data_IF_818279348190
#
_entry.id   IF_818279348190
#
_cell.length_a   1.000
_cell.length_b   1.000
_cell.length_c   1.000
_cell.angle_alpha   90.00
_cell.angle_beta   90.00
_cell.angle_gamma   90.00
#
_symmetry.space_group_name_H-M   'P 1'
#
loop_
_entity.id
_entity.type
_entity.pdbx_description
1 polymer ?
#
# COMPACT_ATOMS: atom_id res chain seq x y z
N UNK A 1 -71.56 7.88 25.70
CA UNK A 1 -70.62 6.90 25.27
C UNK A 1 -69.12 7.64 24.50
N UNK A 2 -68.34 7.42 25.27
CA UNK A 2 -67.39 8.53 24.91
C UNK A 2 -66.09 7.50 24.16
N UNK A 3 -65.82 7.79 22.74
CA UNK A 3 -64.92 6.94 21.51
C UNK A 3 -63.59 7.26 21.73
N UNK A 4 -62.61 6.42 22.76
CA UNK A 4 -61.34 6.75 22.33
C UNK A 4 -60.52 6.34 21.09
N UNK A 5 -60.13 7.45 20.31
CA UNK A 5 -59.01 6.95 19.52
C UNK A 5 -57.48 6.45 19.24
N UNK A 6 -57.45 5.22 19.69
CA UNK A 6 -55.91 4.56 19.77
C UNK A 6 -55.14 4.92 18.04
N UNK A 7 -54.30 6.08 18.36
CA UNK A 7 -53.50 6.04 17.64
C UNK A 7 -52.42 5.25 17.27
N UNK A 8 -51.96 4.35 16.76
CA UNK A 8 -51.18 3.54 16.95
C UNK A 8 -49.77 4.32 15.70
N UNK A 9 -48.79 4.81 16.49
CA UNK A 9 -47.77 5.30 15.54
C UNK A 9 -46.72 3.89 15.07
N UNK A 10 -47.27 3.53 14.02
CA UNK A 10 -45.76 2.62 13.69
C UNK A 10 -44.58 3.43 13.03
N UNK A 11 -43.65 3.40 14.08
CA UNK A 11 -42.08 3.49 14.05
C UNK A 11 -41.66 2.81 13.16
N UNK A 12 -41.73 2.57 11.70
CA UNK A 12 -41.12 2.09 10.75
C UNK A 12 -39.25 2.46 11.28
N UNK A 13 -38.58 1.27 11.78
CA UNK A 13 -37.51 1.14 11.69
C UNK A 13 -36.67 1.26 10.21
N UNK A 14 -36.46 2.20 9.51
CA UNK A 14 -35.40 2.08 8.14
C UNK A 14 -34.48 1.65 8.72
N UNK A 15 -33.72 0.17 8.84
CA UNK A 15 -32.45 -0.19 9.26
C UNK A 15 -31.74 -0.08 8.10
N UNK A 16 -31.10 1.29 7.91
CA UNK A 16 -30.00 1.74 6.98
C UNK A 16 -28.75 0.44 7.76
N UNK A 17 -29.08 -0.99 6.23
CA UNK A 17 -27.84 -1.61 6.43
C UNK A 17 -26.84 -0.70 5.55
N UNK A 18 -25.82 -0.32 6.09
CA UNK A 18 -24.59 0.31 5.88
C UNK A 18 -23.88 -0.59 5.52
N UNK A 19 -23.68 -1.04 4.30
CA UNK A 19 -22.43 -1.84 4.29
C UNK A 19 -21.23 -1.36 4.09
N UNK A 20 -21.06 -1.60 5.11
CA UNK A 20 -19.58 -1.44 5.49
C UNK A 20 -18.68 -2.21 4.94
N UNK A 21 -18.36 -2.09 3.73
CA UNK A 21 -16.88 -2.96 2.93
C UNK A 21 -16.30 -2.15 3.85
N UNK A 22 -15.75 -3.13 5.06
CA UNK A 22 -14.56 -2.89 5.55
C UNK A 22 -12.97 -2.75 4.67
N UNK A 23 -12.68 -1.61 4.46
CA UNK A 23 -11.47 -1.56 3.65
C UNK A 23 -10.12 -2.04 4.55
N UNK A 24 -9.10 -2.07 3.90
CA UNK A 24 -7.97 -2.69 4.19
C UNK A 24 -6.74 -1.64 4.31
N UNK A 25 -5.84 -2.12 5.02
CA UNK A 25 -4.84 -0.48 5.28
C UNK A 25 -3.56 -1.51 5.50
N UNK A 26 -2.28 -1.42 4.91
CA UNK A 26 -0.86 -1.51 5.49
C UNK A 26 -0.40 -0.94 6.16
N UNK A 27 0.34 -0.85 6.99
CA UNK A 27 1.22 -0.31 8.46
C UNK A 27 2.68 -0.57 8.03
N UNK A 28 2.75 1.02 7.73
CA UNK A 28 4.24 0.97 7.01
C UNK A 28 5.01 1.55 8.02
N UNK A 29 6.46 1.13 8.62
CA UNK A 29 7.44 1.97 9.56
C UNK A 29 8.83 1.82 8.87
N UNK A 30 9.41 3.16 8.76
CA UNK A 30 10.41 3.40 7.87
C UNK A 30 11.29 3.59 9.17
N UNK A 31 12.47 2.28 8.88
CA UNK A 31 13.87 2.86 9.39
C UNK A 31 15.14 3.07 8.80
N UNK A 32 15.98 3.75 9.93
CA UNK A 32 17.69 3.78 9.35
C UNK A 32 18.27 3.20 10.08
N UNK A 33 19.06 2.28 9.80
CA UNK A 33 19.97 1.51 10.52
C UNK A 33 20.76 2.17 11.35
N UNK A 34 21.66 2.17 12.19
CA UNK A 34 22.90 2.80 12.55
C UNK A 34 23.90 2.17 11.60
N UNK A 35 24.74 3.13 10.68
CA UNK A 35 26.00 3.06 10.07
C UNK A 35 27.16 1.54 10.69
N UNK A 36 27.14 1.82 12.23
CA UNK A 36 27.98 1.53 12.95
C UNK A 36 27.47 -0.22 13.46
N UNK A 37 26.21 -0.21 13.78
CA UNK A 37 25.49 -1.40 13.77
C UNK A 37 24.67 -1.82 12.96
N UNK A 38 24.88 -2.23 12.13
CA UNK A 38 24.37 -3.07 10.61
C UNK A 38 24.04 -4.49 11.26
N UNK A 39 24.37 -4.78 11.59
CA UNK A 39 24.75 -6.22 11.67
C UNK A 39 23.61 -6.61 12.77
N UNK A 40 24.02 -5.73 13.65
CA UNK A 40 22.80 -5.93 14.82
C UNK A 40 21.53 -5.46 14.91
N UNK A 41 20.96 -4.68 14.42
CA UNK A 41 19.95 -4.45 13.79
C UNK A 41 19.46 -5.34 12.90
N UNK A 42 20.10 -5.71 11.89
CA UNK A 42 19.20 -6.77 10.92
C UNK A 42 19.38 -7.95 11.31
N UNK A 43 20.28 -8.10 12.89
CA UNK A 43 19.96 -9.75 13.42
C UNK A 43 18.82 -9.70 14.36
N UNK A 44 18.74 -8.30 15.18
CA UNK A 44 17.56 -7.80 16.05
C UNK A 44 16.31 -8.13 15.12
N UNK A 45 16.46 -7.06 13.85
CA UNK A 45 14.95 -7.19 12.98
C UNK A 45 14.35 -9.13 12.52
N UNK A 46 15.52 -9.68 12.41
CA UNK A 46 15.38 -11.31 11.86
C UNK A 46 14.69 -12.07 13.02
N UNK A 47 15.09 -11.45 14.52
CA UNK A 47 14.94 -12.48 15.51
C UNK A 47 13.66 -12.05 15.48
N UNK A 48 13.34 -10.64 15.59
CA UNK A 48 11.66 -10.26 16.42
C UNK A 48 10.80 -10.41 15.21
N UNK A 49 10.56 -10.58 14.07
CA UNK A 49 10.13 -10.72 12.77
C UNK A 49 9.52 -12.30 12.97
N UNK A 50 10.77 -13.54 13.14
CA UNK A 50 10.40 -14.67 13.05
C UNK A 50 9.94 -15.27 14.65
N UNK A 51 9.82 -14.20 15.28
CA UNK A 51 9.35 -13.97 16.84
C UNK A 51 7.94 -14.51 17.05
N UNK A 52 7.35 -13.21 16.23
CA UNK A 52 6.38 -12.28 16.32
C UNK A 52 5.69 -12.03 15.17
N UNK A 53 6.13 -12.00 14.24
CA UNK A 53 5.76 -11.30 12.88
C UNK A 53 5.77 -13.16 11.86
N UNK A 54 5.61 -13.92 12.11
CA UNK A 54 5.35 -15.07 11.27
C UNK A 54 4.25 -15.36 10.53
N UNK A 55 3.36 -15.34 11.25
CA UNK A 55 1.65 -15.72 10.38
C UNK A 55 0.40 -14.68 9.88
N UNK A 56 -0.40 -15.58 9.47
CA UNK A 56 -1.46 -14.57 9.10
C UNK A 56 -1.82 -12.88 9.25
N UNK A 57 -2.72 -12.22 9.55
CA UNK A 57 -2.89 -10.59 9.27
C UNK A 57 -1.74 -9.75 9.75
N UNK A 58 -0.74 -10.41 11.05
CA UNK A 58 0.25 -9.65 11.61
C UNK A 58 1.66 -9.60 11.16
N UNK A 59 1.34 -10.64 10.27
CA UNK A 59 3.14 -10.91 9.61
C UNK A 59 3.34 -9.75 8.75
N UNK A 60 4.33 -9.68 8.91
CA UNK A 60 5.85 -8.52 8.40
C UNK A 60 6.88 -9.18 7.04
N UNK A 61 6.81 -7.80 6.32
CA UNK A 61 7.72 -7.65 4.80
C UNK A 61 8.67 -6.85 5.29
N UNK A 62 9.62 -7.14 5.30
CA UNK A 62 11.25 -5.88 5.32
C UNK A 62 11.34 -5.83 3.80
N UNK A 63 11.37 -4.60 3.02
CA UNK A 63 12.09 -4.30 2.16
C UNK A 63 13.44 -3.17 2.66
N UNK A 64 14.39 -2.78 1.25
CA UNK A 64 15.22 -2.19 1.62
C UNK A 64 15.07 -1.06 0.26
N UNK A 65 15.54 0.34 1.14
CA UNK A 65 15.23 0.88 -0.39
C UNK A 65 16.54 1.40 -1.12
N UNK A 66 16.71 1.13 -2.21
CA UNK A 66 18.04 1.46 -3.19
C UNK A 66 18.17 2.69 -3.97
N UNK A 67 17.29 3.74 -4.02
CA UNK A 67 17.51 4.65 -4.53
C UNK A 67 16.82 5.85 -4.07
N UNK A 68 16.89 7.25 -3.94
CA UNK A 68 16.13 8.11 -3.78
C UNK A 68 16.98 8.93 -2.34
N UNK A 69 15.53 9.93 -1.45
CA UNK A 69 15.98 10.57 -0.84
C UNK A 69 15.65 9.83 0.86
N UNK A 70 15.51 8.11 0.45
CA UNK A 70 15.45 6.87 1.72
C UNK A 70 16.41 6.29 1.15
N UNK A 71 17.60 6.38 0.17
CA UNK A 71 18.36 5.28 -0.13
C UNK A 71 18.96 4.34 1.11
N UNK A 72 18.86 3.52 1.43
CA UNK A 72 19.77 2.25 2.44
C UNK A 72 18.53 2.17 3.49
N UNK A 73 17.58 2.83 3.91
CA UNK A 73 16.37 2.89 4.41
C UNK A 73 16.07 1.58 4.90
N UNK A 74 15.29 0.85 5.76
CA UNK A 74 14.61 -0.33 5.85
C UNK A 74 13.35 0.30 5.76
N UNK A 75 12.04 -0.58 5.34
CA UNK A 75 10.89 -0.87 5.51
C UNK A 75 9.69 -1.40 5.72
N UNK A 76 9.52 -1.61 7.26
CA UNK A 76 8.48 -2.55 7.22
C UNK A 76 7.54 -2.38 7.04
N UNK A 77 6.83 -3.41 6.74
CA UNK A 77 5.46 -3.50 6.02
C UNK A 77 4.73 -4.79 6.48
N UNK A 78 3.29 -4.34 7.46
CA UNK A 78 2.15 -5.26 7.68
C UNK A 78 1.20 -5.15 7.21
N UNK A 79 0.57 -6.06 6.54
CA UNK A 79 -0.82 -6.41 6.10
C UNK A 79 -0.86 -6.49 4.80
N UNK A 80 -2.02 -6.00 4.04
CA UNK A 80 -3.09 -5.40 4.41
C UNK A 80 -4.63 -5.88 5.20
N UNK A 81 -5.09 -5.55 6.24
CA UNK A 81 -5.65 -5.74 7.31
C UNK A 81 -6.81 -4.62 7.52
N UNK A 82 -7.91 -5.28 7.99
CA UNK A 82 -8.69 -4.38 8.31
C UNK A 82 -8.65 -3.34 9.71
N UNK A 83 -8.71 -2.10 10.20
CA UNK A 83 -8.29 -1.10 11.14
C UNK A 83 -8.91 -2.52 12.04
N UNK A 84 -10.13 -2.89 12.34
CA UNK A 84 -10.63 -3.18 13.59
C UNK A 84 -9.79 -4.86 13.63
N UNK A 85 -8.64 -5.03 13.43
CA UNK A 85 -7.43 -5.82 13.28
C UNK A 85 -6.51 -4.86 14.52
N UNK A 86 -6.73 -3.97 14.26
CA UNK A 86 -5.35 -2.93 15.16
C UNK A 86 -5.91 -3.21 16.79
N UNK A 87 -7.11 -3.04 16.84
CA UNK A 87 -7.88 -2.97 18.21
C UNK A 87 -7.48 -4.53 18.77
N UNK A 88 -7.78 -5.54 18.32
CA UNK A 88 -7.66 -7.19 18.19
C UNK A 88 -6.34 -7.51 17.83
N UNK A 89 -4.93 -6.66 18.05
CA UNK A 89 -3.66 -6.90 18.18
C UNK A 89 -3.35 -7.54 19.15
N UNK A 90 -2.65 -9.08 19.14
CA UNK A 90 -2.27 -9.93 20.67
C UNK A 90 -1.13 -8.82 21.15
N UNK A 91 -1.32 -9.02 22.34
CA UNK A 91 -0.37 -8.21 23.10
C UNK A 91 0.69 -9.65 23.54
N UNK A 92 1.66 -10.13 22.64
CA UNK A 92 2.58 -11.01 22.57
C UNK A 92 3.43 -10.66 23.89
N UNK A 93 3.74 -11.27 24.90
CA UNK A 93 4.74 -11.25 26.21
C UNK A 93 6.12 -11.19 25.53
N UNK A 94 6.90 -10.09 26.25
CA UNK A 94 8.30 -9.65 25.40
C UNK A 94 8.27 -8.88 23.95
N UNK A 95 6.93 -8.89 23.64
CA UNK A 95 7.32 -8.28 22.00
C UNK A 95 7.99 -6.75 22.13
N UNK A 96 7.45 -6.25 22.77
CA UNK A 96 7.92 -4.27 23.14
C UNK A 96 9.37 -4.24 24.09
N UNK A 97 9.55 -5.17 24.62
CA UNK A 97 10.64 -5.06 25.20
C UNK A 97 11.98 -5.87 24.79
N UNK A 98 11.79 -6.89 23.63
CA UNK A 98 12.67 -7.08 22.46
C UNK A 98 12.85 -6.28 21.55
N UNK A 99 11.76 -5.13 21.36
CA UNK A 99 11.72 -4.35 20.32
C UNK A 99 13.10 -2.99 20.42
N UNK A 100 12.34 -2.94 21.86
CA UNK A 100 13.18 -1.84 22.42
C UNK A 100 14.52 -2.42 22.61
N UNK A 101 15.07 -3.45 22.95
CA UNK A 101 16.41 -4.14 23.64
C UNK A 101 17.05 -4.51 22.35
N UNK A 102 16.61 -4.75 21.15
CA UNK A 102 17.32 -5.52 20.37
C UNK A 102 17.21 -4.62 18.52
N UNK A 103 16.40 -4.05 18.81
CA UNK A 103 16.66 -3.10 17.27
C UNK A 103 16.35 -2.05 17.50
N UNK A 104 15.58 -0.95 18.61
CA UNK A 104 15.80 0.35 18.45
C UNK A 104 17.11 1.00 19.03
N UNK A 105 18.18 0.32 19.85
CA UNK A 105 19.43 1.00 20.00
C UNK A 105 20.34 1.35 19.10
N UNK A 106 19.82 0.18 17.96
CA UNK A 106 20.74 0.40 16.75
C UNK A 106 20.04 0.66 15.28
N UNK A 107 19.05 1.73 15.75
CA UNK A 107 18.45 2.74 14.69
C UNK A 107 18.83 4.20 14.50
N UNK A 108 18.69 5.05 14.11
CA UNK A 108 18.90 6.53 13.96
C UNK A 108 17.32 7.26 14.29
N UNK A 109 17.03 7.78 15.23
CA UNK A 109 15.89 8.76 15.23
C UNK A 109 15.55 9.32 14.24
N UNK A 110 15.23 8.43 13.37
CA UNK A 110 14.26 9.61 11.85
C UNK A 110 13.55 8.59 11.53
N UNK A 111 12.65 7.64 12.43
CA UNK A 111 11.57 6.93 11.55
C UNK A 111 10.47 7.61 11.46
N UNK A 112 9.42 6.83 10.51
CA UNK A 112 8.56 7.44 10.00
C UNK A 112 7.15 6.35 9.87
N UNK A 113 5.97 6.49 10.27
CA UNK A 113 4.88 5.68 10.03
C UNK A 113 3.89 5.82 9.56
N UNK A 114 3.42 5.37 8.71
CA UNK A 114 2.17 5.27 7.26
C UNK A 114 1.06 4.21 7.26
N UNK A 115 -0.03 4.79 7.25
CA UNK A 115 -0.90 3.65 7.23
C UNK A 115 -1.49 3.96 5.75
N UNK A 116 -1.47 3.06 4.81
CA UNK A 116 -2.29 2.88 3.59
C UNK A 116 -3.13 1.91 3.02
N UNK A 117 -4.10 3.01 2.54
CA UNK A 117 -5.10 2.09 2.13
C UNK A 117 -5.48 1.62 0.89
N UNK A 118 -5.45 0.18 1.01
CA UNK A 118 -5.36 -0.46 -0.39
C UNK A 118 -6.46 -0.60 -1.13
N UNK A 119 -6.00 -0.58 -2.27
CA UNK A 119 -7.32 -0.34 -3.14
C UNK A 119 -7.56 -1.62 -4.37
N UNK A 120 -7.70 -2.47 -4.05
CA UNK A 120 -7.82 -3.95 -4.99
C UNK A 120 -8.83 -3.73 -6.35
N UNK A 121 -9.48 -2.84 -6.12
CA UNK A 121 -10.22 -2.47 -7.75
C UNK A 121 -9.34 -1.84 -8.40
N UNK A 122 -8.59 -0.86 -8.22
CA UNK A 122 -7.09 -0.02 -8.76
C UNK A 122 -6.17 -0.90 -9.27
N UNK A 123 -6.53 -1.97 -8.43
CA UNK A 123 -5.18 -3.01 -8.45
C UNK A 123 -4.93 -4.29 -9.76
N UNK A 124 -4.14 -4.76 -9.95
CA UNK A 124 -4.05 -5.65 -10.88
C UNK A 124 -2.75 -7.06 -10.33
N UNK A 125 -3.50 -7.86 -9.85
CA UNK A 125 -2.73 -9.49 -9.17
C UNK A 125 -3.05 -10.47 -10.20
N UNK A 126 -2.83 -10.88 -11.67
CA UNK A 126 -3.81 -11.49 -12.41
C UNK A 126 -3.18 -12.98 -12.07
N UNK A 127 -2.00 -13.22 -11.82
CA UNK A 127 -1.38 -14.93 -10.84
C UNK A 127 -0.74 -14.87 -9.81
N UNK A 128 -0.85 -16.01 -9.07
CA UNK A 128 0.46 -15.81 -7.94
C UNK A 128 1.87 -15.42 -8.35
N UNK A 129 2.55 -14.76 -7.40
CA UNK A 129 3.99 -14.46 -7.77
C UNK A 129 4.65 -14.68 -6.79
N UNK A 130 6.41 -14.49 -6.61
CA UNK A 130 6.88 -14.13 -4.95
C UNK A 130 7.28 -12.45 -5.56
N UNK A 131 7.52 -12.20 -4.67
CA UNK A 131 7.66 -10.65 -4.43
C UNK A 131 9.19 -10.79 -4.42
N UNK A 132 10.49 -10.26 -5.19
CA UNK A 132 11.77 -9.90 -5.26
C UNK A 132 11.76 -8.34 -5.55
N UNK A 133 11.66 -7.36 -6.20
CA UNK A 133 11.72 -6.07 -6.17
C UNK A 133 9.96 -5.39 -6.66
N UNK A 134 10.21 -4.14 -6.41
CA UNK A 134 9.07 -3.17 -6.75
C UNK A 134 9.79 -1.95 -6.92
N UNK A 135 9.04 -1.22 -8.38
CA UNK A 135 9.01 0.30 -8.78
C UNK A 135 8.18 0.72 -7.43
N UNK A 136 8.00 1.56 -6.47
CA UNK A 136 7.85 2.40 -5.90
C UNK A 136 7.53 4.06 -6.57
N UNK A 137 6.36 4.20 -7.55
CA UNK A 137 5.64 5.73 -7.60
C UNK A 137 5.08 6.33 -6.63
N UNK A 138 5.77 7.53 -6.05
CA UNK A 138 4.90 8.05 -4.47
C UNK A 138 4.39 9.60 -5.35
N UNK A 139 3.27 9.78 -5.07
CA UNK A 139 2.67 10.78 -5.88
C UNK A 139 2.34 12.22 -4.34
N UNK A 140 2.29 13.40 -4.66
CA UNK A 140 2.07 14.45 -4.16
C UNK A 140 0.51 14.91 -4.58
N UNK A 141 -0.23 14.75 -4.42
CA UNK A 141 -1.87 14.88 -4.63
C UNK A 141 -2.44 16.09 -3.98
N UNK A 142 -2.40 17.08 -4.82
CA UNK A 142 -3.18 18.17 -4.29
C UNK A 142 -3.85 18.04 -3.75
N UNK A 143 -4.36 19.11 -2.39
CA UNK A 143 -5.48 19.22 -1.75
C UNK A 143 -6.84 18.98 -2.40
N UNK A 144 -7.58 18.07 -1.62
CA UNK A 144 -8.68 18.22 -2.17
C UNK A 144 -8.87 17.54 -3.74
N UNK A 145 -7.95 16.77 -4.08
CA UNK A 145 -8.12 16.14 -5.65
C UNK A 145 -7.72 14.45 -5.31
N UNK A 146 -8.01 13.88 -4.51
CA UNK A 146 -7.87 12.36 -4.04
C UNK A 146 -9.34 11.74 -5.12
N UNK A 147 -10.05 12.28 -5.17
CA UNK A 147 -11.25 11.66 -6.11
C UNK A 147 -10.91 12.05 -7.33
N UNK A 148 -10.36 13.00 -8.09
CA UNK A 148 -10.06 13.02 -9.37
C UNK A 148 -8.72 12.22 -9.58
N UNK A 149 -7.77 11.85 -8.47
CA UNK A 149 -6.22 11.12 -8.78
C UNK A 149 -7.35 9.25 -8.56
N UNK A 150 -8.24 9.14 -8.24
CA UNK A 150 -9.42 8.12 -7.88
C UNK A 150 -9.61 7.48 -9.46
N UNK A 151 -10.15 9.18 -10.57
CA UNK A 151 -10.59 8.73 -11.46
C UNK A 151 -9.61 8.57 -12.05
N UNK A 152 -8.50 9.30 -12.32
CA UNK A 152 -7.14 8.67 -13.24
C UNK A 152 -6.82 7.55 -12.80
N UNK A 153 -6.93 7.62 -11.90
CA UNK A 153 -6.45 5.39 -11.72
C UNK A 153 -7.14 4.58 -12.27
N UNK A 154 -8.19 5.04 -12.20
CA UNK A 154 -9.11 4.02 -13.19
C UNK A 154 -9.19 3.86 -14.55
N UNK A 155 -8.75 4.99 -15.12
CA UNK A 155 -8.39 5.05 -16.87
C UNK A 155 -7.14 4.30 -16.13
N UNK A 156 -6.18 4.64 -15.77
CA UNK A 156 -4.97 3.66 -16.17
C UNK A 156 -5.39 2.28 -15.97
N UNK A 157 -6.47 1.62 -14.74
CA UNK A 157 -6.64 0.38 -14.53
C UNK A 157 -7.30 -0.24 -15.76
N UNK A 158 -7.93 0.88 -16.50
CA UNK A 158 -8.55 0.12 -17.75
C UNK A 158 -7.55 -0.23 -18.75
N UNK A 159 -6.47 0.47 -19.28
CA UNK A 159 -5.24 0.66 -19.90
C UNK A 159 -4.12 -0.48 -19.10
N UNK A 160 -4.46 -1.09 -18.50
CA UNK A 160 -3.31 -2.31 -18.06
C UNK A 160 -4.18 -3.39 -17.83
N UNK A 161 -5.45 -3.25 -17.66
CA UNK A 161 -5.71 -4.68 -17.64
C UNK A 161 -6.34 -5.06 -18.97
N UNK A 162 -6.14 -4.30 -20.49
CA UNK A 162 -6.34 -4.28 -21.68
C UNK A 162 -5.24 -4.74 -22.68
N UNK A 163 -4.03 -3.86 -21.89
CA UNK A 163 -2.73 -4.11 -22.82
C UNK A 163 -1.52 -4.94 -22.00
N UNK A 164 -1.76 -4.57 -20.57
CA UNK A 164 -0.33 -4.97 -20.13
C UNK A 164 -1.51 -6.13 -18.74
N UNK A 165 -2.19 -7.01 -18.97
CA UNK A 165 -2.90 -7.83 -18.29
C UNK A 165 -1.75 -8.83 -17.68
N UNK A 166 -0.76 -9.30 -17.60
CA UNK A 166 0.35 -9.65 -16.99
C UNK A 166 1.08 -8.79 -15.54
N UNK A 167 1.17 -7.91 -15.86
CA UNK A 167 1.66 -6.78 -14.95
C UNK A 167 1.50 -7.16 -13.63
N UNK A 168 1.75 -7.18 -12.68
CA UNK A 168 1.31 -6.66 -11.37
C UNK A 168 1.96 -6.02 -10.13
N UNK A 169 0.37 -5.07 -9.92
CA UNK A 169 0.78 -3.60 -8.68
C UNK A 169 -0.21 -3.81 -7.89
N UNK A 170 0.11 -2.78 -7.13
CA UNK A 170 -0.98 -2.76 -6.02
C UNK A 170 -0.93 -0.78 -5.90
N UNK A 171 -2.18 -0.58 -5.95
CA UNK A 171 -2.38 1.06 -5.45
C UNK A 171 -2.69 1.01 -3.94
N UNK A 172 -2.65 2.00 -3.43
CA UNK A 172 -2.82 2.24 -2.53
C UNK A 172 -3.14 4.28 -2.07
N UNK A 173 -3.52 4.62 -1.13
CA UNK A 173 -3.50 5.93 -0.55
C UNK A 173 -3.18 5.96 0.77
N UNK A 174 -2.84 7.44 1.28
CA UNK A 174 -2.16 7.20 2.53
C UNK A 174 -4.11 8.04 3.14
N UNK A 175 -3.69 7.24 4.30
CA UNK A 175 -4.63 7.40 5.54
C UNK A 175 -5.01 8.75 5.95
N UNK A 176 -3.53 8.70 6.24
CA UNK A 176 -3.35 10.38 7.11
C UNK A 176 -2.29 11.51 6.34
N UNK A 177 -3.16 11.65 5.08
CA UNK A 177 -1.47 12.58 4.06
C UNK A 177 -1.86 13.63 5.33
N UNK A 178 0.03 13.84 4.77
CA UNK A 178 0.67 15.27 5.46
C UNK A 178 0.99 16.49 4.30
N UNK A 179 0.52 17.29 4.10
CA UNK A 179 0.84 18.45 3.14
C UNK A 179 1.92 18.75 2.70
N UNK A 180 3.42 18.14 3.77
CA UNK A 180 4.51 19.08 4.32
C UNK A 180 5.05 18.08 2.76
N UNK A 181 4.83 16.60 3.53
CA UNK A 181 5.81 15.25 3.10
C UNK A 181 5.42 15.01 1.68
N UNK A 182 4.20 15.28 0.93
CA UNK A 182 3.70 15.39 -0.40
C UNK A 182 3.65 13.17 -0.74
N UNK A 183 2.88 12.69 0.38
CA UNK A 183 3.04 11.31 -0.03
C UNK A 183 1.32 10.45 0.16
N UNK A 184 0.78 10.71 -1.01
CA UNK A 184 -0.71 11.03 -0.68
C UNK A 184 -0.83 9.50 -1.67
N UNK A 185 -0.70 9.38 -3.00
CA UNK A 185 -0.68 8.54 -3.68
C UNK A 185 0.81 7.29 -3.96
N UNK A 186 0.69 5.92 -3.67
CA UNK A 186 1.73 4.96 -3.89
C UNK A 186 0.85 4.03 -4.74
N UNK A 187 2.01 3.71 -5.87
CA UNK A 187 2.32 2.72 -7.10
C UNK A 187 3.18 2.00 -6.85
N UNK A 188 2.44 0.22 -6.66
CA UNK A 188 3.91 -0.36 -6.13
C UNK A 188 3.89 -1.38 -7.21
N UNK A 189 4.80 -1.14 -8.28
CA UNK A 189 4.90 -2.26 -9.38
C UNK A 189 5.98 -3.21 -9.21
N UNK A 190 5.41 -4.49 -9.19
CA UNK A 190 6.30 -5.57 -8.93
C UNK A 190 6.90 -6.24 -10.33
N UNK A 191 8.56 -6.60 -10.32
CA UNK A 191 9.07 -7.16 -11.16
C UNK A 191 10.12 -7.96 -10.51
N UNK A 192 10.67 -8.85 -11.13
CA UNK A 192 11.86 -10.13 -10.97
C UNK A 192 13.30 -9.90 -11.25
N UNK A 193 13.43 -9.19 -12.43
CA UNK A 193 14.80 -8.80 -13.00
C UNK A 193 14.35 -6.97 -13.18
N UNK A 194 15.60 -6.99 -13.33
CA UNK A 194 15.89 -5.39 -13.62
C UNK A 194 15.86 -5.11 -14.95
N UNK A 195 15.82 -5.85 -15.60
CA UNK A 195 15.78 -5.67 -17.38
C UNK A 195 14.77 -5.07 -17.31
N UNK A 196 13.58 -5.43 -16.64
CA UNK A 196 12.36 -4.85 -16.55
C UNK A 196 12.27 -3.36 -16.56
N UNK A 197 13.00 -2.62 -15.97
CA UNK A 197 12.67 -1.52 -15.83
C UNK A 197 13.72 -0.55 -17.39
N UNK A 198 14.25 -1.58 -17.99
CA UNK A 198 14.65 -0.86 -19.02
C UNK A 198 13.86 -0.90 -20.48
N UNK A 199 12.26 -1.90 -20.28
CA UNK A 199 11.82 -1.74 -21.01
C UNK A 199 11.11 -0.42 -21.78
N UNK A 200 10.70 -0.14 -23.34
CA UNK A 200 10.27 0.71 -23.80
C UNK A 200 9.07 1.07 -23.60
N UNK A 201 8.63 2.14 -22.87
CA UNK A 201 7.74 2.74 -22.36
C UNK A 201 6.60 3.11 -23.67
N UNK A 202 5.92 2.10 -23.94
CA UNK A 202 4.83 2.83 -24.95
C UNK A 202 2.93 2.94 -24.37
N UNK A 203 3.04 3.18 -23.32
CA UNK A 203 1.78 3.38 -21.95
C UNK A 203 0.87 4.69 -22.99
N UNK A 204 1.55 5.95 -23.91
CA UNK A 204 1.19 6.60 -24.31
C UNK A 204 0.04 5.68 -25.67
N UNK A 205 0.93 5.16 -26.34
CA UNK A 205 0.23 4.66 -27.44
C UNK A 205 -0.57 3.29 -26.57
N UNK A 206 -0.67 2.83 -25.96
CA UNK A 206 -1.94 2.14 -25.50
C UNK A 206 -2.92 2.62 -24.87
N UNK A 207 -2.69 3.67 -24.43
CA UNK A 207 -3.86 4.59 -23.84
C UNK A 207 -4.59 4.94 -24.61
N UNK A 208 -3.82 5.51 -25.77
CA UNK A 208 -5.08 6.00 -26.46
C UNK A 208 -5.92 5.00 -27.51
N UNK A 209 -4.97 3.46 -27.99
CA UNK A 209 -6.19 2.54 -28.08
C UNK A 209 -6.90 2.48 -27.22
N UNK A 210 -6.96 2.71 -26.25
CA UNK A 210 -8.44 2.36 -25.16
C UNK A 210 -9.23 3.57 -24.88
N UNK A 211 -8.31 4.63 -24.78
CA UNK A 211 -9.40 5.76 -24.50
C UNK A 211 -9.81 6.52 -25.95
N UNK A 212 -8.86 6.38 -27.06
CA UNK A 212 -9.42 7.23 -27.91
C UNK A 212 -8.05 7.99 -28.40
N UNK A 213 -7.87 8.37 -29.92
CA UNK A 213 -6.79 9.30 -30.14
C UNK A 213 -6.30 10.22 -29.61
N UNK A 214 -5.47 11.11 -29.00
CA UNK A 214 -5.43 12.22 -28.51
C UNK A 214 -5.88 12.26 -26.74
N UNK A 215 -6.29 11.14 -26.38
CA UNK A 215 -6.79 11.25 -25.15
C UNK A 215 -5.79 11.26 -24.43
N UNK A 216 -4.36 11.28 -24.36
CA UNK A 216 -3.22 11.02 -23.65
C UNK A 216 -2.85 12.22 -23.17
N UNK A 217 -2.90 13.16 -24.02
CA UNK A 217 -2.95 14.51 -23.91
C UNK A 217 -3.75 15.17 -22.64
N UNK A 218 -4.85 15.08 -22.81
CA UNK A 218 -5.24 14.99 -21.80
C UNK A 218 -5.45 14.53 -20.27
N UNK A 219 -5.44 13.26 -20.46
CA UNK A 219 -4.61 12.67 -19.50
C UNK A 219 -3.19 13.00 -18.76
N UNK A 220 -2.20 13.36 -19.75
CA UNK A 220 -1.26 14.35 -18.51
C UNK A 220 -1.89 15.61 -18.58
N UNK A 221 -2.52 16.19 -18.51
CA UNK A 221 -2.86 18.00 -18.44
C UNK A 221 -3.60 17.42 -17.07
N UNK A 222 -4.77 16.47 -17.01
CA UNK A 222 -5.68 16.26 -16.06
C UNK A 222 -4.53 15.62 -14.57
N UNK A 223 -3.39 14.76 -14.92
CA UNK A 223 -2.86 14.29 -14.01
C UNK A 223 -1.74 15.62 -13.56
N UNK A 224 -1.26 16.68 -14.36
CA UNK A 224 -0.82 17.90 -13.80
C UNK A 224 -1.45 18.78 -13.18
N UNK A 225 -2.68 18.88 -13.49
CA UNK A 225 -3.60 19.84 -12.94
C UNK A 225 -3.81 19.11 -11.27
N UNK A 226 -3.63 17.65 -10.88
CA UNK A 226 -4.25 16.97 -9.55
C UNK A 226 -3.08 16.42 -9.06
N UNK A 227 -1.57 16.52 -9.42
CA UNK A 227 -0.61 16.37 -8.88
C UNK A 227 0.20 17.49 -8.80
N UNK A 228 1.22 17.72 -7.58
CA UNK A 228 2.86 18.43 -7.54
C UNK A 228 3.72 17.70 -8.06
N UNK A 229 3.51 16.41 -8.19
CA UNK A 229 4.85 15.65 -8.72
C UNK A 229 4.75 14.37 -8.52
N UNK A 230 5.76 13.75 -8.76
CA UNK A 230 6.08 12.36 -8.05
C UNK A 230 7.68 11.75 -7.36
N UNK A 231 7.87 11.33 -6.62
CA UNK A 231 9.54 10.52 -6.92
C UNK A 231 8.84 8.87 -6.53
N UNK A 232 10.36 8.15 -7.51
CA UNK A 232 10.34 6.95 -7.63
C UNK A 232 11.19 6.12 -6.59
N UNK A 233 11.20 5.40 -6.09
CA UNK A 233 12.11 4.40 -5.40
C UNK A 233 11.77 2.95 -5.90
N UNK A 234 12.84 2.25 -5.62
CA UNK A 234 13.31 1.10 -5.90
C UNK A 234 13.68 0.13 -4.78
N UNK A 235 12.35 -0.90 -4.43
CA UNK A 235 12.84 -1.81 -3.33
C UNK A 235 12.88 -2.74 -3.67
N UNK A 236 13.74 -3.72 -2.42
CA UNK A 236 14.42 -4.84 -2.34
C UNK A 236 13.57 -5.83 -1.84
N UNK A 237 13.04 -6.42 -1.86
CA UNK A 237 12.49 -7.37 -0.38
C UNK A 237 13.72 -8.14 -0.11
N UNK A 238 13.48 -8.34 1.44
CA UNK A 238 14.51 -8.81 2.24
C UNK A 238 13.88 -9.95 3.10
N UNK A 239 13.69 -10.98 2.48
CA UNK A 239 13.18 -12.25 2.79
C UNK A 239 13.89 -13.11 4.19
N UNK A 240 15.01 -12.02 4.09
CA UNK A 240 16.49 -13.05 5.63
C UNK A 240 15.76 -12.16 6.40
N UNK A 241 15.04 -11.38 6.14
CA UNK A 241 14.58 -10.22 7.57
C UNK A 241 13.36 -9.92 7.93
N UNK A 242 12.60 -10.91 6.91
CA UNK A 242 10.74 -10.78 6.99
C UNK A 242 10.48 -12.35 7.93
N UNK A 243 9.45 -11.86 8.15
CA UNK A 243 8.62 -12.73 9.38
C UNK A 243 7.66 -14.00 8.63
N UNK A 244 7.43 -13.24 6.88
CA UNK A 244 6.63 -14.19 6.31
C UNK A 244 7.45 -13.94 4.56
N UNK A 245 7.23 -14.87 3.94
CA UNK A 245 7.95 -15.20 2.61
C UNK A 245 7.10 -13.70 1.95
N UNK A 246 7.58 -13.68 0.58
CA UNK A 246 7.44 -12.78 -0.41
C UNK A 246 5.94 -13.18 -1.69
N UNK A 247 5.14 -14.71 -1.02
CA UNK A 247 4.52 -15.31 -2.68
C UNK A 247 2.85 -14.21 -1.74
N UNK A 248 2.70 -13.81 -2.88
CA UNK A 248 1.70 -13.21 -3.44
C UNK A 248 0.01 -14.10 -3.78
N UNK A 249 -0.85 -13.78 -3.21
CA UNK A 249 -1.55 -14.76 -3.86
C UNK A 249 -2.44 -13.75 -5.27
N UNK A 250 -3.38 -14.48 -6.56
CA UNK A 250 -4.00 -13.88 -7.23
C UNK A 250 -5.26 -13.12 -6.69
N UNK A 251 -5.72 -12.00 -7.14
CA UNK A 251 -6.76 -11.44 -7.18
C UNK A 251 -7.95 -11.97 -7.86
N UNK A 252 -7.64 -12.67 -8.50
CA UNK A 252 -8.30 -13.21 -9.36
C UNK A 252 -9.89 -14.05 -8.50
N UNK A 253 -11.03 -13.24 -8.73
CA UNK A 253 -12.12 -13.99 -8.21
C UNK A 253 -12.34 -15.63 -9.05
N UNK A 254 -12.52 -16.74 -8.35
CA UNK A 254 -12.66 -17.77 -9.18
C UNK A 254 -14.01 -17.38 -9.38
N UNK A 255 -14.74 -17.08 -10.97
CA UNK A 255 -15.91 -17.19 -11.71
C UNK A 255 -16.66 -18.25 -11.21
#
# INVERSE_FOLDING_TARGET
MKAIFYFVVLLSYMSFSQNNSTYTVTENGMMTANPKYINEFETGVFNHNNKYHTDGQFGSRIYQINNGPNYGKYLWVMGPIPWSAFDDRPQLEGHDEDWNKNIEPYTIPNGDQNYWRFYPDLSNFPKDFTIKKALVDIYDIKRNKKQEALELMNRVKKVIREKYPEESYGVYFNEFPDEKEGIDLMIVSFYQKSEWLSKTNDFQIKYEEVHGKGSFVKFKKDWTNNSNGKRSELWSFREDLSGIDGEMKSSKVKK
#
